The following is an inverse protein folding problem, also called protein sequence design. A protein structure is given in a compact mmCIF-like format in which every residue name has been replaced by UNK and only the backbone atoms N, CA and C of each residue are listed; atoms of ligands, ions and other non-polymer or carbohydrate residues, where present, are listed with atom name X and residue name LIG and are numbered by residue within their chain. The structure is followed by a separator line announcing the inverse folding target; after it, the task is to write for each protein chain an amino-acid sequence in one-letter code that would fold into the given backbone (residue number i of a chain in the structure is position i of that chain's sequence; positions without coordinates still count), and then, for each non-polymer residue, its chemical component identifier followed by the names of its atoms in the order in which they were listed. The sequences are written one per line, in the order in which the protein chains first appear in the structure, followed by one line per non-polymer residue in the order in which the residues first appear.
data_IF_873651366218
#
_entry.id   IF_873651366218
#
_cell.length_a   1.000
_cell.length_b   1.000
_cell.length_c   1.000
_cell.angle_alpha   90.00
_cell.angle_beta   90.00
_cell.angle_gamma   90.00
#
_symmetry.space_group_name_H-M   'P 1'
#
loop_
_entity.id
_entity.type
_entity.pdbx_description
1 polymer ?
#
# COMPACT_ATOMS: atom_id res chain seq x y z
N UNK A 1 -19.77 -4.80 9.59
CA UNK A 1 -19.55 -3.54 10.27
C UNK A 1 -19.99 -2.15 9.45
N UNK A 2 -20.85 -1.08 10.14
CA UNK A 2 -21.02 0.03 9.32
C UNK A 2 -19.99 1.13 9.43
N UNK A 3 -19.04 0.68 10.82
CA UNK A 3 -18.08 1.91 11.23
C UNK A 3 -16.78 1.24 11.09
N UNK A 4 -16.28 0.36 9.76
CA UNK A 4 -15.43 0.14 9.14
C UNK A 4 -15.16 0.56 7.89
N UNK A 5 -13.94 1.41 8.05
CA UNK A 5 -13.42 1.99 6.20
C UNK A 5 -11.87 1.39 6.54
N UNK A 6 -11.99 0.82 5.03
CA UNK A 6 -10.85 0.24 4.17
C UNK A 6 -10.13 0.71 3.22
N UNK A 7 -9.04 1.50 3.62
CA UNK A 7 -7.95 2.62 2.79
C UNK A 7 -7.08 1.52 2.02
N UNK A 8 -7.02 1.53 0.79
CA UNK A 8 -5.97 1.30 -0.26
C UNK A 8 -4.85 2.59 0.02
N UNK A 9 -3.83 2.58 -0.10
CA UNK A 9 -2.47 3.06 -0.17
C UNK A 9 -1.36 2.53 -1.38
N UNK A 10 -1.36 3.22 -2.42
CA UNK A 10 -1.02 2.99 -3.63
C UNK A 10 0.12 3.42 -3.56
N UNK A 11 1.18 3.41 -4.15
CA UNK A 11 2.53 3.81 -5.18
C UNK A 11 3.03 3.42 -5.88
N UNK A 12 3.36 4.11 -7.44
CA UNK A 12 4.24 3.20 -8.68
C UNK A 12 5.64 2.17 -8.06
N UNK A 13 5.48 1.63 -8.71
CA UNK A 13 6.35 0.52 -8.79
C UNK A 13 8.09 1.02 -8.58
N UNK A 14 8.48 2.09 -9.06
CA UNK A 14 9.60 3.11 -9.26
C UNK A 14 9.47 3.52 -7.60
N UNK A 15 8.66 4.49 -7.26
CA UNK A 15 8.70 4.51 -5.98
C UNK A 15 8.50 3.46 -5.10
N UNK A 16 8.28 2.72 -5.25
CA UNK A 16 8.14 1.55 -4.26
C UNK A 16 9.82 1.01 -4.11
N UNK A 17 9.98 0.49 -5.62
CA UNK A 17 11.41 -0.27 -5.56
C UNK A 17 12.58 1.06 -4.57
N UNK A 18 12.29 1.88 -4.57
CA UNK A 18 13.67 2.97 -4.63
C UNK A 18 13.20 2.83 -3.08
N UNK A 19 12.19 3.22 -2.21
CA UNK A 19 11.74 3.24 -1.02
C UNK A 19 12.43 2.18 -0.44
N UNK A 20 12.26 0.69 -1.35
CA UNK A 20 12.67 -0.49 -0.35
C UNK A 20 14.72 -0.24 -0.57
N UNK A 21 15.12 -0.26 -1.78
CA UNK A 21 16.36 0.26 -1.54
C UNK A 21 17.11 1.14 -0.39
N UNK A 22 16.13 2.28 -0.04
CA UNK A 22 16.20 2.93 0.49
C UNK A 22 16.42 2.72 2.27
N UNK A 23 15.43 2.23 2.40
CA UNK A 23 15.52 1.04 3.86
C UNK A 23 16.23 0.04 4.11
N UNK A 24 17.00 -0.65 2.97
CA UNK A 24 17.73 -1.54 3.06
C UNK A 24 17.57 -2.76 4.12
N UNK A 25 16.29 -3.27 4.25
CA UNK A 25 15.85 -4.00 5.43
C UNK A 25 16.53 -5.54 5.12
N UNK A 26 17.63 -6.04 6.42
CA UNK A 26 17.76 -7.59 5.72
C UNK A 26 16.55 -8.68 5.32
N UNK A 27 16.80 -8.90 4.19
CA UNK A 27 16.15 -9.96 3.42
C UNK A 27 14.85 -8.82 2.46
N UNK A 28 15.14 -7.95 2.17
CA UNK A 28 15.01 -7.16 0.68
C UNK A 28 15.49 -7.48 -0.56
N UNK A 29 14.64 -7.28 -1.08
CA UNK A 29 15.82 -7.75 -2.94
C UNK A 29 16.68 -6.79 -3.13
N UNK A 30 17.70 -7.00 -3.11
CA UNK A 30 18.65 -6.16 -3.94
C UNK A 30 18.42 -5.91 -5.42
N UNK A 31 18.27 -6.96 -6.09
CA UNK A 31 17.76 -6.91 -7.74
C UNK A 31 16.12 -6.57 -8.11
N UNK A 32 16.23 -5.44 -8.79
CA UNK A 32 14.65 -5.15 -9.09
C UNK A 32 13.95 -6.06 -10.09
N UNK A 33 14.47 -7.14 -10.40
CA UNK A 33 13.74 -8.48 -10.92
C UNK A 33 13.17 -9.56 -9.95
N UNK A 34 13.62 -9.49 -8.57
CA UNK A 34 13.32 -10.50 -7.45
C UNK A 34 12.55 -9.70 -6.87
N UNK A 35 12.82 -7.99 -6.45
CA UNK A 35 11.87 -6.86 -6.38
C UNK A 35 10.05 -7.44 -6.83
N UNK A 36 10.44 -7.47 -8.45
CA UNK A 36 8.99 -7.29 -9.01
C UNK A 36 8.08 -8.78 -8.85
N UNK A 37 9.41 -9.92 -8.98
CA UNK A 37 8.64 -11.13 -8.83
C UNK A 37 8.11 -11.40 -7.04
N UNK A 38 8.57 -11.03 -6.33
CA UNK A 38 7.67 -10.95 -4.79
C UNK A 38 6.62 -10.02 -4.64
N UNK A 39 7.01 -8.82 -5.63
CA UNK A 39 5.58 -7.47 -5.78
C UNK A 39 4.41 -8.92 -5.92
N UNK A 40 4.50 -9.34 -7.44
CA UNK A 40 3.58 -9.88 -7.86
C UNK A 40 2.63 -11.14 -7.35
N UNK A 41 3.51 -12.33 -6.83
CA UNK A 41 2.98 -13.02 -5.49
C UNK A 41 2.61 -12.67 -4.61
N UNK A 42 2.86 -11.19 -3.86
CA UNK A 42 1.74 -10.62 -2.86
C UNK A 42 0.82 -9.81 -3.62
N UNK A 43 0.43 -9.46 -5.13
CA UNK A 43 -0.59 -9.21 -5.65
C UNK A 43 -2.19 -10.64 -5.93
N UNK A 44 -1.51 -11.49 -6.07
CA UNK A 44 -2.80 -12.48 -5.90
C UNK A 44 -1.73 -13.84 -4.92
N UNK A 45 -2.73 -13.98 -3.66
CA UNK A 45 -2.12 -14.77 -2.60
C UNK A 45 -2.59 -16.11 -3.18
N UNK A 46 -1.47 -17.31 -3.63
CA UNK A 46 -1.53 -18.67 -4.00
C UNK A 46 -2.03 -19.82 -3.23
N UNK A 47 -2.15 -19.03 -1.74
CA UNK A 47 -1.98 -19.67 -0.44
C UNK A 47 -2.77 -19.26 0.20
N UNK A 48 -3.25 -19.59 1.56
CA UNK A 48 -3.80 -19.28 2.27
C UNK A 48 -2.28 -18.01 3.31
N UNK A 49 -1.71 -17.96 3.02
CA UNK A 49 -0.41 -17.07 4.45
C UNK A 49 0.23 -16.40 3.22
N UNK A 50 -0.23 -16.39 1.96
CA UNK A 50 -0.22 -15.13 0.79
C UNK A 50 -1.00 -13.74 1.11
N UNK A 51 -0.29 -12.89 0.93
CA UNK A 51 -1.53 -11.60 0.60
C UNK A 51 -1.68 -11.91 -0.16
N UNK A 52 -3.29 -11.45 -0.32
CA UNK A 52 -4.55 -11.25 -1.23
C UNK A 52 -4.41 -9.32 -1.61
N UNK A 53 -3.75 -8.96 -1.82
CA UNK A 53 -3.46 -7.65 -2.20
C UNK A 53 -4.41 -7.07 -3.47
N UNK A 54 -4.85 -7.77 -4.63
CA UNK A 54 -5.89 -7.30 -5.61
C UNK A 54 -7.25 -7.55 -4.56
N UNK A 55 -6.96 -8.29 -3.77
CA UNK A 55 -9.01 -8.95 -3.64
C UNK A 55 -8.61 -7.83 -2.72
N UNK A 56 -8.00 -7.57 -1.39
CA UNK A 56 -8.20 -6.60 -0.29
C UNK A 56 -8.50 -5.14 -1.18
N UNK A 57 -7.82 -4.86 -1.69
CA UNK A 57 -8.14 -3.36 -2.75
C UNK A 57 -9.47 -3.48 -3.64
N UNK A 58 -10.08 -4.44 -3.91
CA UNK A 58 -11.16 -4.61 -4.31
C UNK A 58 -12.61 -4.25 -3.27
N UNK A 59 -11.69 -4.38 -2.13
CA UNK A 59 -12.67 -4.24 -1.05
C UNK A 59 -12.89 -2.54 -0.54
N UNK A 60 -11.85 -2.06 -0.61
CA UNK A 60 -11.36 -0.64 -0.30
C UNK A 60 -12.90 0.36 -0.52
N UNK A 61 -12.91 0.78 0.78
CA UNK A 61 -13.87 2.30 0.35
C UNK A 61 -13.12 3.20 0.05
N UNK A 62 -11.70 3.61 0.10
CA UNK A 62 -10.96 4.87 -0.38
C UNK A 62 -9.93 4.43 -0.71
N UNK A 63 -9.04 4.84 -1.64
CA UNK A 63 -7.57 4.92 -2.20
C UNK A 63 -6.83 6.24 -1.99
N UNK A 64 -5.59 6.04 -1.61
CA UNK A 64 -4.45 7.62 -1.53
C UNK A 64 -3.71 7.01 -2.66
N UNK A 65 -3.18 7.93 -2.98
CA UNK A 65 -1.98 7.60 -4.27
C UNK A 65 -0.99 8.30 -3.50
N UNK A 66 -0.30 7.47 -3.08
CA UNK A 66 1.65 8.06 -2.41
C UNK A 66 2.55 7.95 -3.26
N UNK A 67 2.70 8.45 -4.02
CA UNK A 67 3.75 9.15 -5.24
C UNK A 67 4.25 10.16 -4.74
N UNK A 68 4.60 10.99 -3.55
CA UNK A 68 5.05 11.91 -2.97
C UNK A 68 5.86 11.36 -1.89
N UNK A 69 6.55 12.55 -1.09
CA UNK A 69 7.47 12.73 0.60
C UNK A 69 6.13 11.99 1.53
N UNK A 70 6.73 11.65 2.52
CA UNK A 70 5.91 11.36 3.98
C UNK A 70 5.45 12.53 4.19
N UNK A 71 5.88 13.70 3.79
CA UNK A 71 5.04 15.22 4.66
C UNK A 71 3.43 15.28 3.60
N UNK A 72 3.43 14.99 2.09
CA UNK A 72 2.43 14.73 1.35
C UNK A 72 1.46 13.90 1.52
N UNK A 73 1.98 13.02 1.71
CA UNK A 73 1.61 11.71 2.37
C UNK A 73 0.15 11.89 4.04
N UNK A 74 1.57 12.82 4.77
CA UNK A 74 0.79 13.21 5.66
C UNK A 74 -0.38 14.43 5.82
N UNK A 75 -0.32 15.16 4.69
CA UNK A 75 -1.08 15.92 4.06
C UNK A 75 -2.49 15.52 3.87
N UNK A 76 -2.58 14.60 3.37
CA UNK A 76 -3.45 14.06 2.43
C UNK A 76 -4.51 12.91 3.09
N UNK A 77 -3.66 12.09 4.41
CA UNK A 77 -4.79 11.69 5.57
C UNK A 77 -5.06 12.96 6.32
N UNK A 78 -4.57 14.60 6.76
CA UNK A 78 -5.16 15.48 7.45
C UNK A 78 -6.53 15.60 6.67
N UNK A 79 -6.17 15.44 5.45
CA UNK A 79 -7.60 16.53 4.78
C UNK A 79 -8.27 14.97 4.77
N UNK A 80 -8.22 13.67 4.58
CA UNK A 80 -9.16 12.91 4.57
C UNK A 80 -9.45 12.81 6.01
N UNK A 81 -9.19 13.26 7.55
CA UNK A 81 -9.30 13.00 8.64
C UNK A 81 -11.12 12.92 8.61
N UNK A 82 -11.51 14.48 7.96
CA UNK A 82 -12.48 14.87 8.43
C UNK A 82 -13.52 14.38 8.25
N UNK A 83 -13.43 13.43 7.03
CA UNK A 83 -14.35 12.76 6.42
C UNK A 83 -14.76 11.30 7.02
N UNK A 84 -13.64 10.45 7.64
CA UNK A 84 -13.78 9.19 8.36
C UNK A 84 -14.30 9.86 9.59
N UNK A 85 -14.17 11.51 10.06
CA UNK A 85 -14.90 11.37 11.62
C UNK A 85 -16.27 11.80 11.36
N UNK A 86 -16.51 11.84 10.62
CA UNK A 86 -18.42 12.28 10.30
C UNK A 86 -19.16 10.91 9.81
N UNK A 87 -18.03 9.99 9.46
CA UNK A 87 -19.22 8.55 9.06
C UNK A 87 -19.36 7.53 11.04
N UNK A 88 -18.56 8.03 11.60
CA UNK A 88 -18.69 7.64 12.98
C UNK A 88 -19.74 7.76 13.94
#
# INVERSE_FOLDING_TARGET
RSDFVLIEIRAGLDSRWKRSQDRGRIGDPTEKERFLAQEKAEEVASDDAGQALNATAALSDLVIINEGGIEELYSDLEDLWPTLTKLA
#
